data_IF_177655357373
#
_entry.id   IF_177655357373
#
_cell.length_a   1.000
_cell.length_b   1.000
_cell.length_c   1.000
_cell.angle_alpha   90.00
_cell.angle_beta   90.00
_cell.angle_gamma   90.00
#
_symmetry.space_group_name_H-M   'P 1'
#
loop_
_entity.id
_entity.type
_entity.pdbx_description
1 polymer ?
#
# COMPACT_ATOMS: atom_id res chain seq x y z
N UNK A 1 8.87 33.09 11.20
CA UNK A 1 8.85 33.04 9.97
C UNK A 1 8.69 31.62 9.32
N UNK A 2 7.08 31.15 8.51
CA UNK A 2 7.08 30.35 8.50
C UNK A 2 8.17 29.79 7.52
N UNK A 3 8.20 27.91 8.10
CA UNK A 3 9.31 27.10 7.22
C UNK A 3 8.36 26.37 6.80
N UNK A 4 8.85 25.33 5.66
CA UNK A 4 8.43 24.33 5.21
C UNK A 4 9.11 22.88 5.38
N UNK A 5 8.60 21.86 5.09
CA UNK A 5 9.02 20.82 5.17
C UNK A 5 8.55 19.22 4.83
N UNK A 6 8.72 18.71 4.55
CA UNK A 6 8.35 17.19 3.86
C UNK A 6 7.91 16.19 4.89
N UNK A 7 6.83 15.83 5.30
CA UNK A 7 6.10 14.73 6.39
C UNK A 7 5.78 13.66 5.50
N UNK A 8 6.71 12.43 5.89
CA UNK A 8 6.40 10.95 5.26
C UNK A 8 6.78 10.04 6.39
N UNK A 9 6.00 8.95 6.08
CA UNK A 9 6.49 7.41 6.93
C UNK A 9 6.21 6.10 6.07
N UNK A 10 6.40 4.99 6.97
CA UNK A 10 5.76 4.02 6.10
C UNK A 10 6.64 3.59 5.31
N UNK A 11 7.93 3.54 5.24
CA UNK A 11 8.47 3.57 3.65
C UNK A 11 8.91 2.27 3.43
N UNK A 12 8.68 1.25 4.22
CA UNK A 12 8.70 -0.21 4.39
C UNK A 12 9.42 -0.79 3.36
N UNK A 13 10.88 -0.66 3.64
CA UNK A 13 11.72 -1.24 2.65
C UNK A 13 12.03 -2.24 3.04
N UNK A 14 12.07 -3.25 1.98
CA UNK A 14 12.09 -4.57 2.40
C UNK A 14 10.66 -5.09 2.14
N UNK A 15 9.95 -4.87 1.98
CA UNK A 15 8.11 -5.92 2.44
C UNK A 15 8.26 -6.33 1.51
N UNK A 16 7.84 -7.97 1.75
CA UNK A 16 8.47 -9.04 1.07
C UNK A 16 7.11 -9.20 0.05
N UNK A 17 6.11 -9.03 -0.18
CA UNK A 17 5.15 -8.57 -0.91
C UNK A 17 4.53 -10.23 -1.58
N UNK A 18 4.25 -11.23 -0.69
CA UNK A 18 3.78 -12.71 -0.13
C UNK A 18 3.21 -13.04 -1.19
N UNK A 19 1.83 -11.94 -1.70
CA UNK A 19 0.73 -12.07 -2.63
C UNK A 19 1.10 -12.57 -3.90
N UNK A 20 2.32 -12.24 -4.08
CA UNK A 20 2.30 -12.04 -5.48
C UNK A 20 4.11 -13.11 -5.90
N UNK A 21 3.12 -13.81 -6.76
CA UNK A 21 4.33 -15.08 -6.67
C UNK A 21 5.28 -15.06 -7.97
N UNK A 22 5.20 -13.91 -8.96
CA UNK A 22 6.52 -13.47 -9.61
C UNK A 22 7.93 -13.03 -8.93
N UNK A 23 9.00 -13.43 -8.46
CA UNK A 23 9.63 -12.93 -8.04
C UNK A 23 10.45 -11.48 -8.67
N UNK A 24 10.16 -11.43 -10.40
CA UNK A 24 10.59 -9.82 -10.27
C UNK A 24 9.58 -9.42 -10.37
N UNK A 25 8.15 -9.48 -10.06
CA UNK A 25 7.73 -8.64 -9.68
C UNK A 25 7.63 -7.69 -8.16
N UNK A 26 7.27 -9.14 -7.67
CA UNK A 26 8.17 -8.52 -6.19
C UNK A 26 9.41 -7.54 -6.17
N UNK A 27 10.61 -7.57 -6.59
CA UNK A 27 11.83 -7.05 -6.81
C UNK A 27 11.33 -5.31 -7.38
N UNK A 28 10.65 -5.81 -8.98
CA UNK A 28 10.17 -4.15 -9.14
C UNK A 28 8.83 -3.22 -7.89
N UNK A 29 8.34 -4.18 -7.69
CA UNK A 29 7.59 -3.38 -6.21
C UNK A 29 8.57 -2.91 -5.20
N UNK A 30 9.74 -3.70 -4.79
CA UNK A 30 10.60 -3.16 -3.50
C UNK A 30 11.57 -2.13 -4.77
N UNK A 31 11.88 -1.69 -5.61
CA UNK A 31 12.64 -0.67 -6.40
C UNK A 31 11.66 0.74 -6.89
N UNK A 32 10.42 0.15 -6.66
CA UNK A 32 9.28 1.31 -6.72
C UNK A 32 9.34 2.09 -5.55
N UNK A 33 9.51 1.85 -4.17
CA UNK A 33 9.54 2.22 -3.04
C UNK A 33 10.81 3.07 -2.79
N UNK A 34 12.07 2.58 -2.95
CA UNK A 34 13.14 3.19 -3.38
C UNK A 34 12.78 4.25 -4.10
N UNK A 35 11.99 4.23 -5.64
CA UNK A 35 12.20 5.46 -6.64
C UNK A 35 11.45 6.51 -5.71
N UNK A 36 10.22 5.99 -4.97
CA UNK A 36 9.22 7.24 -4.13
C UNK A 36 10.19 8.18 -2.99
N UNK A 37 11.60 7.29 -2.76
CA UNK A 37 12.57 8.31 -1.90
C UNK A 37 13.08 9.23 -3.18
N UNK A 38 13.39 9.01 -4.77
CA UNK A 38 13.92 10.01 -5.40
C UNK A 38 12.92 10.87 -5.25
N UNK A 39 11.66 10.31 -5.77
CA UNK A 39 10.13 11.53 -5.78
C UNK A 39 10.02 12.67 -4.66
N UNK A 40 10.67 11.97 -3.50
CA UNK A 40 10.73 13.32 -1.69
C UNK A 40 12.09 13.85 -2.29
N UNK A 41 13.07 13.92 -2.93
CA UNK A 41 14.25 14.33 -3.31
C UNK A 41 13.70 15.68 -4.75
N UNK A 42 12.94 15.43 -5.63
CA UNK A 42 12.78 16.23 -6.33
C UNK A 42 11.22 17.11 -5.52
N UNK A 43 10.08 16.38 -4.67
CA UNK A 43 8.92 17.49 -4.19
C UNK A 43 10.10 18.83 -3.36
N UNK A 44 11.12 18.05 -2.52
CA UNK A 44 11.80 19.11 -1.49
C UNK A 44 12.53 20.37 -2.77
N UNK A 45 13.01 20.17 -3.89
CA UNK A 45 13.77 21.00 -4.63
C UNK A 45 12.45 21.68 -4.93
N UNK A 46 11.35 21.31 -5.80
CA UNK A 46 10.28 22.14 -6.64
C UNK A 46 9.45 22.77 -5.63
N UNK A 47 9.25 22.57 -4.16
CA UNK A 47 8.74 23.08 -3.12
C UNK A 47 9.50 24.02 -1.93
N UNK A 48 11.02 23.80 -2.20
CA UNK A 48 12.01 24.81 -1.36
C UNK A 48 11.27 24.13 0.26
N UNK A 49 11.71 22.85 0.37
CA UNK A 49 11.76 22.01 1.83
C UNK A 49 12.97 22.22 2.61
N UNK A 50 12.75 22.67 3.42
CA UNK A 50 14.46 23.16 4.36
C UNK A 50 14.41 21.63 5.38
N UNK A 51 13.91 20.86 5.11
CA UNK A 51 14.01 19.01 5.65
C UNK A 51 13.44 18.33 5.39
N UNK A 52 13.26 16.91 5.60
CA UNK A 52 12.10 15.92 5.80
C UNK A 52 11.85 15.19 7.34
N UNK A 53 10.61 14.71 7.22
CA UNK A 53 10.58 13.83 9.05
C UNK A 53 9.99 12.52 8.42
N UNK A 54 10.88 11.60 8.71
CA UNK A 54 10.01 10.37 8.65
C UNK A 54 9.58 9.74 10.00
N UNK A 55 8.34 9.36 10.26
CA UNK A 55 7.60 9.15 10.99
C UNK A 55 7.14 7.98 11.31
N UNK A 56 8.75 6.78 11.45
CA UNK A 56 8.61 5.86 11.77
C UNK A 56 8.52 4.65 10.26
N UNK A 57 8.71 3.61 10.52
CA UNK A 57 8.63 2.65 9.82
C UNK A 57 9.40 2.56 8.11
N UNK A 58 10.57 3.02 8.37
CA UNK A 58 11.92 3.20 7.00
C UNK A 58 11.42 1.69 6.70
N UNK A 59 12.39 0.68 7.52
CA UNK A 59 12.06 -0.69 7.18
C UNK A 59 11.06 -1.65 7.41
N UNK A 60 10.90 -2.50 6.75
CA UNK A 60 9.71 -3.51 7.01
C UNK A 60 10.38 -4.85 8.04
N UNK A 61 11.00 -4.59 8.61
CA UNK A 61 12.19 -5.54 9.05
C UNK A 61 13.26 -5.22 9.98
N UNK A 62 13.36 -5.40 11.30
CA UNK A 62 14.27 -5.13 12.13
C UNK A 62 16.16 -5.65 11.33
N UNK A 63 16.22 -6.62 10.48
CA UNK A 63 17.18 -7.35 9.67
C UNK A 63 17.00 -6.88 8.53
N UNK A 64 16.72 -5.89 7.48
CA UNK A 64 16.78 -5.28 5.71
C UNK A 64 17.98 -6.36 5.72
N UNK A 65 17.72 -6.61 4.01
CA UNK A 65 19.04 -6.58 3.10
C UNK A 65 19.79 -6.37 3.41
N UNK A 66 21.02 -6.46 3.17
CA UNK A 66 21.92 -5.29 3.06
C UNK A 66 22.14 -4.34 1.20
N UNK A 67 21.45 -5.60 0.32
CA UNK A 67 21.16 -4.46 -0.76
C UNK A 67 20.40 -3.26 -1.01
N UNK A 68 19.45 -3.61 0.00
CA UNK A 68 17.91 -2.93 -0.04
C UNK A 68 18.79 -1.74 0.99
N UNK A 69 19.18 -1.90 2.00
CA UNK A 69 20.34 -0.66 2.67
C UNK A 69 20.83 0.02 1.91
N UNK A 70 21.62 -0.55 0.92
CA UNK A 70 22.77 0.47 0.05
C UNK A 70 21.69 1.24 -0.77
N UNK A 71 20.92 0.65 -1.07
CA UNK A 71 20.22 1.45 -2.33
C UNK A 71 19.40 2.65 -1.69
N UNK A 72 18.61 2.29 -0.88
CA UNK A 72 18.05 3.35 0.05
C UNK A 72 18.36 3.99 0.64
N UNK A 73 19.73 4.25 1.32
CA UNK A 73 20.70 5.13 1.72
C UNK A 73 21.03 6.26 0.77
N UNK A 74 21.34 5.08 -0.79
CA UNK A 74 21.90 5.97 -1.69
C UNK A 74 20.73 7.28 -2.10
N UNK A 75 19.93 6.87 -1.84
CA UNK A 75 18.45 7.57 -2.37
C UNK A 75 18.38 8.72 -1.44
N UNK A 76 18.53 8.68 0.16
CA UNK A 76 18.17 9.15 0.92
C UNK A 76 19.14 10.43 0.76
N UNK A 77 20.38 10.30 -0.18
CA UNK A 77 21.74 10.94 0.44
C UNK A 77 21.55 12.04 -0.96
N UNK A 78 20.66 11.45 -1.83
CA UNK A 78 20.30 12.48 -3.10
C UNK A 78 19.20 13.54 -2.69
N UNK A 79 18.52 13.38 -1.13
CA UNK A 79 17.82 14.00 -0.84
C UNK A 79 18.45 15.83 -0.33
N UNK A 80 18.38 16.66 -0.87
CA UNK A 80 18.77 17.83 -1.18
C UNK A 80 19.31 18.27 0.04
N UNK A 81 18.59 17.84 1.20
CA UNK A 81 18.27 18.61 2.73
C UNK A 81 17.94 17.41 3.74
N UNK A 82 18.18 17.86 5.24
CA UNK A 82 18.81 16.99 6.31
C UNK A 82 17.42 15.74 6.41
N UNK A 83 17.52 15.10 6.97
CA UNK A 83 16.36 14.03 6.85
C UNK A 83 16.51 13.17 8.35
N UNK A 84 15.22 13.54 8.63
CA UNK A 84 14.98 13.05 10.08
C UNK A 84 14.23 11.96 10.64
N UNK A 85 14.70 11.20 11.33
CA UNK A 85 14.00 9.52 11.47
C UNK A 85 13.88 9.32 12.71
N UNK A 86 12.28 8.93 13.16
CA UNK A 86 12.53 8.04 14.24
C UNK A 86 12.17 6.78 13.71
N UNK A 87 11.94 5.27 14.53
CA UNK A 87 11.85 4.00 14.78
C UNK A 87 9.87 3.94 14.68
N UNK A 88 9.75 2.83 13.94
CA UNK A 88 8.40 2.24 14.22
C UNK A 88 8.23 1.16 14.66
N UNK A 89 7.59 0.51 14.34
CA UNK A 89 7.44 -1.04 14.96
C UNK A 89 7.89 -2.21 14.20
N UNK A 90 7.95 -2.11 12.92
CA UNK A 90 8.55 -2.98 12.01
C UNK A 90 10.20 -3.25 12.50
N UNK A 91 10.69 -1.40 12.29
CA UNK A 91 11.87 -1.23 12.62
C UNK A 91 12.21 -0.27 13.93
N UNK A 92 11.48 -0.88 15.23
CA UNK A 92 11.96 -0.57 16.45
C UNK A 92 13.04 0.12 16.75
N UNK A 93 13.30 0.68 17.59
CA UNK A 93 14.98 1.46 18.14
C UNK A 93 16.17 0.81 19.25
N UNK A 94 15.51 -0.39 19.22
CA UNK A 94 16.02 -1.28 20.21
C UNK A 94 17.32 -1.86 19.82
N UNK A 95 18.40 -2.46 20.46
CA UNK A 95 19.54 -3.12 20.26
C UNK A 95 19.46 -4.08 19.74
N UNK A 96 20.05 -4.35 18.67
CA UNK A 96 20.32 -5.36 17.67
C UNK A 96 19.16 -5.38 16.30
N UNK A 97 18.52 -4.57 16.53
CA UNK A 97 17.85 -3.97 15.34
C UNK A 97 18.91 -3.56 14.46
N UNK A 98 18.22 -3.19 12.96
CA UNK A 98 19.28 -2.62 11.64
C UNK A 98 19.80 -0.81 12.16
N UNK A 99 19.06 0.17 12.85
CA UNK A 99 19.68 1.16 13.70
C UNK A 99 21.19 1.02 14.38
N UNK A 100 20.84 -0.18 15.16
CA UNK A 100 22.26 -0.58 15.31
C UNK A 100 23.82 -1.03 14.75
N UNK A 101 23.25 -1.66 13.43
CA UNK A 101 24.16 -2.42 12.66
C UNK A 101 25.42 -1.54 12.17
N UNK A 102 26.56 -2.89 12.42
CA UNK A 102 27.35 -2.13 11.62
C UNK A 102 27.66 -1.97 10.50
N UNK A 103 27.14 -2.35 9.82
CA UNK A 103 26.37 -2.34 8.18
C UNK A 103 25.92 -0.98 7.82
N UNK A 104 24.58 -0.60 8.24
CA UNK A 104 23.72 0.05 8.14
C UNK A 104 24.78 1.71 8.96
N UNK A 105 25.50 1.69 9.37
CA UNK A 105 25.96 2.46 10.16
C UNK A 105 26.87 3.13 9.82
N UNK A 106 28.15 2.20 9.01
CA UNK A 106 29.15 2.28 8.37
C UNK A 106 28.75 3.07 6.70
N UNK A 107 27.78 2.58 5.90
CA UNK A 107 27.05 2.99 4.68
C UNK A 107 26.28 4.43 5.00
N UNK A 108 25.87 4.66 5.92
CA UNK A 108 25.14 5.70 6.24
C UNK A 108 25.61 7.11 6.17
N UNK A 109 26.97 6.38 7.02
CA UNK A 109 28.24 7.90 6.85
C UNK A 109 28.68 7.90 5.63
N UNK A 110 29.05 7.12 4.64
CA UNK A 110 29.30 7.26 3.17
C UNK A 110 28.31 7.56 1.98
N UNK A 111 27.14 7.64 1.92
CA UNK A 111 25.77 7.26 1.77
C UNK A 111 24.98 8.59 1.87
N UNK A 112 24.35 8.14 3.02
CA UNK A 112 23.44 9.72 3.39
C UNK A 112 23.79 10.31 4.53
N UNK A 113 25.02 11.01 4.74
CA UNK A 113 25.35 11.71 6.04
C UNK A 113 24.75 12.76 6.13
N UNK A 114 23.49 12.84 5.64
CA UNK A 114 21.96 13.95 5.55
C UNK A 114 21.01 13.31 6.04
N UNK A 115 21.00 12.02 6.58
CA UNK A 115 20.27 11.19 7.46
C UNK A 115 20.37 10.99 8.83
N UNK A 116 19.50 11.72 9.71
CA UNK A 116 19.68 11.88 11.27
C UNK A 116 18.88 10.56 12.11
N UNK A 117 19.26 10.22 12.76
CA UNK A 117 18.73 8.98 13.63
C UNK A 117 18.30 9.59 14.68
N UNK A 118 16.59 9.73 15.31
CA UNK A 118 16.18 10.42 16.28
C UNK A 118 15.67 8.98 17.37
N UNK A 119 16.74 8.30 18.28
CA UNK A 119 16.66 6.94 18.61
C UNK A 119 16.37 7.53 20.38
N UNK A 120 16.06 9.02 20.82
CA UNK A 120 15.73 9.42 22.19
C UNK A 120 14.76 10.55 22.52
N UNK A 121 14.03 10.10 23.22
CA UNK A 121 12.75 11.25 23.35
C UNK A 121 13.31 12.60 24.00
N UNK A 122 13.90 13.19 23.78
CA UNK A 122 14.76 14.46 23.82
C UNK A 122 14.59 15.52 22.46
N UNK A 123 14.26 16.49 23.23
CA UNK A 123 13.93 17.50 21.83
C UNK A 123 15.43 17.82 21.90
N UNK A 124 15.02 18.05 20.00
CA UNK A 124 16.03 18.45 18.77
C UNK A 124 16.28 19.47 18.16
N UNK A 125 17.17 20.34 18.87
CA UNK A 125 17.06 22.21 18.04
C UNK A 125 17.71 21.92 16.78
N UNK A 126 16.98 22.38 15.73
CA UNK A 126 17.48 23.13 14.42
C UNK A 126 17.26 24.95 14.23
N UNK A 127 17.92 24.68 13.36
CA UNK A 127 18.12 26.87 12.66
C UNK A 127 16.95 27.10 13.12
N UNK A 128 15.44 26.91 12.54
CA UNK A 128 14.31 27.48 12.68
C UNK A 128 13.01 26.62 13.62
N UNK A 129 13.37 25.31 13.73
CA UNK A 129 12.18 24.67 14.78
C UNK A 129 13.05 23.46 15.23
N UNK A 130 12.25 23.07 16.64
CA UNK A 130 12.48 22.31 17.45
C UNK A 130 11.87 21.13 17.05
N UNK A 131 12.45 19.36 16.96
CA UNK A 131 11.78 18.53 16.63
C UNK A 131 11.32 17.59 18.51
N UNK A 132 10.59 16.98 18.29
CA UNK A 132 9.91 16.28 19.44
C UNK A 132 9.71 15.04 19.18
N UNK A 133 10.73 14.03 19.02
CA UNK A 133 10.98 12.67 18.86
C UNK A 133 10.36 11.86 20.13
N UNK A 134 9.63 11.13 19.28
CA UNK A 134 8.47 9.86 20.43
C UNK A 134 9.32 8.74 19.82
N UNK A 135 9.91 8.09 19.46
CA UNK A 135 10.44 6.83 18.84
C UNK A 135 10.04 5.43 19.96
N UNK A 136 10.36 4.34 18.98
CA UNK A 136 9.42 3.41 19.29
C UNK A 136 10.45 2.15 19.43
N UNK A 137 11.20 2.05 20.43
CA UNK A 137 11.95 1.26 20.80
C UNK A 137 12.16 -0.09 21.27
N UNK A 138 10.66 -0.21 21.00
CA UNK A 138 10.37 -1.71 20.96
C UNK A 138 8.82 -2.15 20.27
N UNK A 139 8.92 -2.95 19.28
CA UNK A 139 7.91 -3.65 18.05
C UNK A 139 6.18 -3.17 19.08
N UNK A 140 6.20 -3.21 19.96
CA UNK A 140 4.55 -2.87 20.65
C UNK A 140 4.96 -2.71 21.93
N UNK A 141 4.56 -1.35 22.31
CA UNK A 141 4.46 -0.82 23.86
C UNK A 141 3.07 -0.66 24.22
N UNK A 142 2.99 -0.54 25.65
CA UNK A 142 1.75 -0.69 26.00
C UNK A 142 1.31 0.66 26.63
N UNK A 143 2.46 1.64 26.68
CA UNK A 143 2.83 3.12 27.58
C UNK A 143 2.57 4.12 25.76
N UNK A 144 2.08 5.07 26.28
CA UNK A 144 1.82 6.56 25.28
C UNK A 144 3.42 6.74 25.05
N UNK A 145 4.16 6.83 23.97
CA UNK A 145 5.26 7.04 24.02
C UNK A 145 5.34 9.30 23.83
N UNK A 146 4.36 9.15 23.88
CA UNK A 146 4.25 10.79 23.79
C UNK A 146 3.99 11.46 25.44
N UNK A 147 3.68 10.46 26.19
CA UNK A 147 3.72 11.04 27.94
C UNK A 147 5.09 11.67 28.20
N UNK A 148 5.99 12.35 27.59
CA UNK A 148 7.45 12.57 27.92
C UNK A 148 6.79 14.18 27.76
N UNK A 149 6.19 14.50 26.78
CA UNK A 149 5.72 15.91 26.24
C UNK A 149 4.37 16.34 27.34
N UNK A 150 3.52 15.80 27.83
CA UNK A 150 2.68 16.05 29.03
C UNK A 150 3.23 16.33 30.37
N UNK A 151 4.22 15.31 30.43
CA UNK A 151 5.10 15.17 31.92
C UNK A 151 6.11 16.80 31.93
N UNK A 152 5.15 17.58 32.36
CA UNK A 152 6.33 18.62 33.30
C UNK A 152 6.40 19.88 31.68
N UNK A 153 5.79 20.70 32.50
CA UNK A 153 5.59 22.30 31.75
C UNK A 153 7.06 22.69 31.15
N UNK A 154 8.35 22.06 32.32
CA UNK A 154 9.82 22.58 32.16
C UNK A 154 10.75 22.55 30.86
N UNK A 155 9.77 21.34 30.26
CA UNK A 155 10.70 20.88 28.41
C UNK A 155 9.91 22.39 27.89
N UNK A 156 9.08 22.68 27.96
CA UNK A 156 9.11 24.29 27.10
C UNK A 156 9.43 25.08 27.66
N UNK A 157 10.07 25.62 29.17
CA UNK A 157 10.23 26.16 29.29
C UNK A 157 11.55 27.22 29.15
N UNK A 158 12.74 25.71 29.00
CA UNK A 158 13.89 26.14 28.44
C UNK A 158 14.03 26.22 26.95
N UNK A 159 12.99 25.59 25.97
CA UNK A 159 13.20 25.84 24.38
C UNK A 159 13.01 27.38 23.86
N UNK A 160 13.71 27.60 22.92
CA UNK A 160 13.73 28.74 21.89
C UNK A 160 12.49 28.80 21.49
N UNK A 161 11.80 30.47 20.77
CA UNK A 161 10.68 30.51 20.63
C UNK A 161 10.75 29.78 19.07
N UNK A 162 10.56 28.65 18.64
CA UNK A 162 10.50 28.13 17.62
C UNK A 162 9.63 27.23 17.41
N UNK A 163 8.96 27.11 16.28
CA UNK A 163 7.84 25.75 15.82
C UNK A 163 8.40 24.92 16.36
N UNK A 164 7.59 24.03 17.03
CA UNK A 164 7.95 22.76 17.79
C UNK A 164 6.98 21.58 16.81
N UNK A 165 7.28 20.47 16.28
CA UNK A 165 7.09 19.70 15.59
C UNK A 165 7.11 18.16 16.22
N UNK A 166 6.25 17.33 16.40
CA UNK A 166 5.86 15.90 17.11
C UNK A 166 6.63 15.09 16.28
N UNK A 167 7.61 14.10 16.28
CA UNK A 167 7.45 12.75 15.32
C UNK A 167 6.88 11.80 16.25
N UNK A 168 5.78 11.10 16.50
CA UNK A 168 5.20 9.62 16.69
C UNK A 168 4.74 8.52 15.67
N UNK A 169 4.97 7.82 16.24
CA UNK A 169 4.40 5.93 15.15
C UNK A 169 3.48 5.24 16.25
N UNK A 170 2.30 4.93 15.89
CA UNK A 170 1.36 4.39 16.18
C UNK A 170 0.04 4.86 15.74
N UNK A 171 -0.87 4.50 16.75
CA UNK A 171 -2.55 4.17 16.83
C UNK A 171 -2.46 5.20 17.26
N UNK A 172 -3.99 6.10 16.44
CA UNK A 172 -5.13 7.14 17.39
C UNK A 172 -6.42 6.63 18.20
N UNK A 173 -6.99 6.98 19.51
CA UNK A 173 -8.10 6.28 20.13
C UNK A 173 -9.25 6.66 19.39
N UNK A 174 -9.35 7.51 18.33
CA UNK A 174 -10.63 8.07 18.07
C UNK A 174 -11.20 7.72 17.06
N UNK A 175 -10.68 6.63 16.53
CA UNK A 175 -11.53 5.64 15.26
C UNK A 175 -12.32 4.38 16.03
N UNK A 176 -13.80 4.92 16.37
CA UNK A 176 -14.77 4.36 16.91
C UNK A 176 -14.73 2.83 16.01
N UNK A 177 -14.60 1.82 16.46
CA UNK A 177 -15.36 0.21 15.63
C UNK A 177 -16.24 0.98 14.29
N UNK A 178 -14.85 0.34 13.82
CA UNK A 178 -15.44 -0.34 12.31
C UNK A 178 -14.01 -1.40 12.46
N UNK A 179 -13.81 -2.75 12.93
CA UNK A 179 -13.07 -3.89 12.75
C UNK A 179 -12.88 -3.98 11.28
N UNK A 180 -12.02 -3.31 10.58
CA UNK A 180 -11.45 -3.64 9.32
C UNK A 180 -11.27 -4.74 9.34
N UNK A 181 -11.85 -5.64 9.06
CA UNK A 181 -11.11 -7.04 8.37
C UNK A 181 -10.38 -7.17 7.49
N UNK A 182 -8.94 -6.97 7.89
CA UNK A 182 -7.98 -7.17 7.10
C UNK A 182 -7.54 -8.83 6.99
N UNK A 183 -7.85 -9.92 6.22
CA UNK A 183 -7.75 -11.01 6.14
C UNK A 183 -5.91 -11.11 6.22
N UNK A 184 -5.70 -9.75 5.60
CA UNK A 184 -3.69 -9.89 5.53
C UNK A 184 -3.26 -9.37 7.35
N UNK A 185 -4.05 -8.67 7.86
CA UNK A 185 -3.81 -8.34 9.54
C UNK A 185 -4.69 -8.76 10.82
N UNK A 186 -4.64 -10.22 10.56
CA UNK A 186 -5.10 -11.19 11.38
C UNK A 186 -4.51 -10.48 12.79
N UNK A 187 -5.14 -10.05 13.58
CA UNK A 187 -4.55 -9.96 15.32
C UNK A 187 -3.73 -8.95 15.31
N UNK A 188 -3.78 -7.66 14.75
CA UNK A 188 -3.29 -6.47 16.15
C UNK A 188 -4.06 -6.04 17.18
N UNK A 189 -4.17 -6.71 18.09
CA UNK A 189 -4.24 -5.74 19.71
C UNK A 189 -3.86 -4.23 19.35
N UNK A 190 -4.86 -2.85 19.76
CA UNK A 190 -4.24 -1.50 19.29
C UNK A 190 -3.21 -1.60 20.53
N UNK A 191 -1.80 -2.23 19.87
CA UNK A 191 -0.70 -1.73 20.29
C UNK A 191 -0.04 -0.29 20.20
N UNK A 192 0.85 0.57 20.60
CA UNK A 192 1.47 1.80 20.57
C UNK A 192 0.03 2.73 20.67
N UNK A 193 -0.77 2.54 21.31
CA UNK A 193 -1.60 3.50 21.13
C UNK A 193 -1.14 5.28 21.85
N UNK A 194 -1.67 6.13 21.03
CA UNK A 194 -0.97 7.69 21.23
C UNK A 194 -2.18 8.49 21.94
N UNK A 195 -2.45 8.96 22.97
CA UNK A 195 -3.39 9.85 23.57
C UNK A 195 -3.17 11.30 22.78
N UNK A 196 -3.59 11.73 21.71
CA UNK A 196 -3.49 12.90 21.21
C UNK A 196 -4.27 14.39 21.99
N UNK A 197 -5.10 13.51 22.55
CA UNK A 197 -6.56 14.83 23.08
C UNK A 197 -5.78 15.45 24.46
N UNK A 198 -4.66 14.53 24.66
CA UNK A 198 -3.96 14.84 26.46
C UNK A 198 -2.37 15.11 25.98
N UNK A 199 -2.49 16.03 25.13
CA UNK A 199 -0.99 16.91 24.59
C UNK A 199 -1.00 18.29 24.58
N UNK A 200 -0.12 18.78 25.27
CA UNK A 200 -0.57 20.60 25.25
C UNK A 200 -0.55 21.65 24.03
N UNK A 201 -1.95 20.92 23.17
CA UNK A 201 -1.77 21.36 21.76
C UNK A 201 -1.35 23.18 21.41
N UNK A 202 -1.16 23.78 23.04
CA UNK A 202 -1.20 25.56 22.38
C UNK A 202 0.95 25.58 22.38
N UNK A 203 1.57 24.36 22.95
CA UNK A 203 2.98 24.42 22.60
C UNK A 203 3.56 23.53 21.64
N UNK A 204 2.74 23.17 20.48
CA UNK A 204 3.16 22.37 19.80
C UNK A 204 2.14 22.63 18.26
N UNK A 205 2.73 22.49 17.85
CA UNK A 205 2.68 23.80 16.39
C UNK A 205 2.54 22.38 15.37
N UNK A 206 2.78 21.14 15.32
CA UNK A 206 2.68 20.33 14.12
C UNK A 206 2.51 18.77 14.77
N UNK A 207 2.15 17.61 14.62
CA UNK A 207 2.27 16.60 14.91
C UNK A 207 2.16 15.36 13.87
N UNK A 208 3.64 15.23 13.54
CA UNK A 208 3.77 13.93 12.23
C UNK A 208 3.48 12.97 12.93
N UNK A 209 2.05 12.21 12.44
CA UNK A 209 2.24 10.71 12.47
C UNK A 209 2.52 9.28 11.17
N UNK A 210 3.28 8.38 11.92
CA UNK A 210 3.12 6.95 11.29
C UNK A 210 2.20 5.88 11.64
N UNK A 211 2.83 4.79 10.94
CA UNK A 211 1.39 3.66 11.37
C UNK A 211 0.31 3.48 10.69
N UNK A 212 -0.05 4.18 10.02
CA UNK A 212 -1.56 4.65 9.23
C UNK A 212 -0.98 4.51 7.81
N UNK A 213 -1.32 3.81 6.77
CA UNK A 213 -0.99 3.65 5.68
C UNK A 213 -1.50 4.80 4.91
N UNK A 214 -2.47 5.24 5.20
CA UNK A 214 -3.47 6.59 4.03
C UNK A 214 -3.20 7.71 4.71
N UNK A 215 -3.24 8.77 3.28
CA UNK A 215 -3.21 10.39 3.93
C UNK A 215 -4.54 10.70 4.86
N UNK A 216 -4.19 10.80 6.12
CA UNK A 216 -4.84 10.82 6.94
C UNK A 216 -4.91 12.46 8.09
N UNK A 217 -5.67 13.68 7.97
CA UNK A 217 -6.10 14.81 8.94
C UNK A 217 -6.70 13.81 10.17
N UNK A 218 -6.00 13.82 11.14
CA UNK A 218 -6.52 13.39 12.80
C UNK A 218 -7.23 15.06 12.89
N UNK A 219 -6.57 15.79 13.49
CA UNK A 219 -6.92 17.11 13.46
C UNK A 219 -6.08 18.47 13.11
N UNK A 220 -6.49 19.70 13.35
CA UNK A 220 -5.99 20.99 12.90
C UNK A 220 -4.58 20.35 13.14
N UNK A 221 -3.75 19.66 13.70
CA UNK A 221 -1.93 19.99 13.79
C UNK A 221 -1.35 18.36 13.43
N UNK A 222 -2.84 17.85 13.86
CA UNK A 222 -1.98 16.14 13.53
C UNK A 222 -2.57 15.06 12.59
N UNK A 223 -1.67 14.31 12.22
CA UNK A 223 -1.48 14.15 10.84
C UNK A 223 -0.77 12.66 10.39
N UNK A 224 -1.31 11.30 9.65
CA UNK A 224 -0.88 10.67 9.04
C UNK A 224 -0.78 10.94 7.57
N UNK A 225 0.67 10.69 7.18
CA UNK A 225 1.28 11.33 5.66
C UNK A 225 0.56 9.42 4.46
N UNK A 226 0.71 8.80 5.21
CA UNK A 226 0.44 7.17 4.46
C UNK A 226 1.71 6.61 4.28
N UNK A 227 1.85 6.01 3.75
CA UNK A 227 2.99 5.45 2.69
C UNK A 227 3.00 6.01 1.19
N UNK A 228 4.75 6.43 1.02
CA UNK A 228 4.86 7.04 -0.04
C UNK A 228 4.57 6.45 -1.47
N UNK A 229 5.00 4.83 -1.55
CA UNK A 229 4.19 4.08 -2.33
C UNK A 229 3.66 2.94 -2.06
N UNK A 230 2.22 2.86 -2.97
CA UNK A 230 1.16 2.05 -2.24
C UNK A 230 1.45 0.59 -2.09
N UNK A 231 0.98 0.10 -1.09
CA UNK A 231 1.40 -1.50 -1.12
C UNK A 231 0.38 -2.29 -0.42
N UNK A 232 -0.74 -2.01 -0.82
CA UNK A 232 -2.32 -2.82 -0.70
C UNK A 232 -2.90 -2.40 -1.47
N UNK A 233 -4.47 -2.70 -1.88
CA UNK A 233 -5.36 -2.93 -2.34
C UNK A 233 -6.19 -1.65 -1.59
N UNK A 234 -6.71 -0.76 -2.44
CA UNK A 234 -8.10 0.86 -1.72
C UNK A 234 -8.81 -0.28 -0.76
N UNK A 235 -8.69 0.70 0.90
CA UNK A 235 -9.65 -0.39 1.67
C UNK A 235 -11.09 1.31 1.49
N UNK A 236 -11.36 1.35 0.58
CA UNK A 236 -12.45 2.33 0.83
C UNK A 236 -11.45 3.86 0.63
N UNK A 237 -12.17 5.06 0.95
CA UNK A 237 -12.14 6.47 0.46
C UNK A 237 -10.87 6.90 1.43
N UNK A 238 -10.97 6.22 2.77
CA UNK A 238 -10.23 6.62 3.93
C UNK A 238 -8.75 6.29 3.92
N UNK A 239 -8.09 4.92 2.90
CA UNK A 239 -6.87 5.01 2.24
C UNK A 239 -6.41 5.33 1.01
N UNK A 240 -5.89 7.08 0.90
CA UNK A 240 -5.07 7.58 -0.17
C UNK A 240 -3.83 7.22 0.42
N UNK A 241 -3.80 6.28 -0.55
CA UNK A 241 -2.01 6.13 0.04
C UNK A 241 -1.15 6.84 -1.50
N UNK A 242 0.26 6.75 -1.16
CA UNK A 242 1.53 6.98 -2.06
C UNK A 242 1.16 8.70 -2.10
N UNK A 243 1.30 8.75 -1.42
CA UNK A 243 2.28 10.20 -0.95
C UNK A 243 2.76 10.56 0.28
N UNK A 244 2.93 11.81 -0.25
CA UNK A 244 3.64 12.74 1.41
C UNK A 244 2.68 13.85 1.30
N UNK A 245 3.72 14.49 2.44
CA UNK A 245 2.76 16.01 3.19
C UNK A 245 3.38 17.07 3.30
N UNK A 246 2.99 17.99 1.99
CA UNK A 246 4.05 19.32 2.15
C UNK A 246 3.47 20.35 3.64
N UNK A 247 4.41 20.52 4.51
CA UNK A 247 3.62 21.21 5.40
C UNK A 247 4.41 22.62 5.46
N UNK A 248 3.52 23.76 5.83
CA UNK A 248 4.17 25.06 6.28
C UNK A 248 3.89 25.47 7.87
N UNK A 249 4.79 25.36 8.75
CA UNK A 249 4.44 25.40 9.71
C UNK A 249 5.31 26.80 10.36
N UNK A 250 4.44 27.71 11.17
CA UNK A 250 4.63 28.52 11.87
C UNK A 250 4.34 28.82 13.29
N UNK A 251 5.18 29.51 14.84
CA UNK A 251 5.14 29.05 16.02
C UNK A 251 3.58 29.84 16.20
N UNK A 252 3.06 29.05 16.94
CA UNK A 252 1.64 29.45 17.81
C UNK A 252 0.71 29.07 16.42
N UNK A 253 0.88 29.37 14.88
CA UNK A 253 -0.02 29.17 14.22
C UNK A 253 -0.43 27.81 13.61
N UNK A 254 -1.96 27.28 12.65
CA UNK A 254 -2.47 26.45 12.46
C UNK A 254 -1.34 26.16 11.21
N UNK A 255 -0.83 24.62 11.40
CA UNK A 255 0.10 24.70 9.84
C UNK A 255 -0.81 24.45 8.71
N UNK A 256 -0.14 24.83 7.18
CA UNK A 256 -1.17 24.84 6.33
C UNK A 256 -0.46 22.92 5.95
N UNK A 257 -1.21 21.99 5.40
CA UNK A 257 -0.78 20.72 5.27
C UNK A 257 -1.12 20.49 3.41
N UNK A 258 -0.45 20.18 2.29
CA UNK A 258 -0.53 19.59 0.86
C UNK A 258 -0.02 18.47 0.92
N UNK A 259 -1.47 17.43 0.77
CA UNK A 259 -0.59 16.42 0.16
C UNK A 259 0.06 16.27 -1.43
N UNK A 260 1.38 15.58 -1.85
CA UNK A 260 1.92 15.23 -2.78
C UNK A 260 1.93 14.46 -2.83
N UNK A 261 1.63 13.90 -4.55
CA UNK A 261 1.77 12.66 -4.56
C UNK A 261 3.53 11.91 -4.94
N UNK A 262 3.11 10.80 -4.61
CA UNK A 262 4.83 10.27 -4.77
C UNK A 262 4.89 8.95 -5.47
N UNK A 263 3.68 8.30 -5.30
CA UNK A 263 3.37 6.28 -5.45
C UNK A 263 3.98 6.23 -6.99
N UNK A 264 4.14 5.63 -7.49
CA UNK A 264 4.14 5.51 -9.05
C UNK A 264 3.54 4.06 -9.37
N UNK A 265 2.98 3.22 -8.51
CA UNK A 265 2.53 1.85 -8.73
C UNK A 265 1.22 2.20 -8.63
N UNK A 266 0.14 2.18 -9.33
CA UNK A 266 -1.49 1.92 -8.98
C UNK A 266 -1.92 0.31 -8.39
N UNK A 267 -2.50 0.66 -7.45
CA UNK A 267 -3.38 -0.14 -7.08
C UNK A 267 -4.70 -0.43 -6.82
N UNK A 268 -5.11 -1.20 -8.63
CA UNK A 268 -6.71 -0.46 -8.74
C UNK A 268 -7.64 -1.81 -8.11
N UNK A 269 -8.65 -1.33 -7.55
CA UNK A 269 -9.87 -2.75 -7.47
C UNK A 269 -10.83 -2.16 -8.44
N UNK A 270 -11.56 -3.11 -8.92
CA UNK A 270 -12.91 -3.17 -10.35
C UNK A 270 -13.47 -4.08 -10.29
N UNK A 271 -14.70 -3.80 -10.12
CA UNK A 271 -15.71 -4.60 -10.31
C UNK A 271 -16.63 -4.75 -11.91
N UNK A 272 -16.77 -5.95 -12.58
CA UNK A 272 -17.92 -5.98 -13.92
C UNK A 272 -19.06 -7.02 -13.73
N UNK A 273 -19.85 -6.17 -14.18
CA UNK A 273 -21.15 -7.88 -13.93
C UNK A 273 -21.23 -7.76 -15.78
N UNK A 274 -21.04 -9.45 -16.26
CA UNK A 274 -21.24 -9.61 -17.42
C UNK A 274 -22.67 -10.16 -17.73
N UNK A 275 -23.35 -9.51 -18.40
CA UNK A 275 -24.72 -9.98 -18.43
C UNK A 275 -24.90 -10.46 -20.64
N UNK A 276 -25.20 -12.19 -20.28
CA UNK A 276 -24.67 -12.44 -21.65
C UNK A 276 -23.69 -12.32 -22.68
N UNK A 277 -23.18 -12.49 -23.39
CA UNK A 277 -22.09 -12.38 -24.30
C UNK A 277 -21.84 -11.44 -25.07
N UNK A 278 -22.67 -10.57 -25.15
CA UNK A 278 -22.55 -8.89 -25.10
C UNK A 278 -22.10 -8.48 -24.08
N UNK A 279 -21.64 -9.11 -22.58
CA UNK A 279 -21.08 -8.56 -21.60
C UNK A 279 -19.45 -8.50 -21.69
N UNK A 280 -18.86 -9.30 -22.81
CA UNK A 280 -17.48 -9.15 -22.67
C UNK A 280 -17.19 -7.84 -23.33
N UNK A 281 -18.16 -7.08 -24.38
CA UNK A 281 -17.87 -5.34 -25.01
C UNK A 281 -17.60 -4.35 -23.50
N UNK A 282 -18.80 -4.41 -22.69
CA UNK A 282 -18.16 -4.43 -21.66
C UNK A 282 -17.49 -3.98 -20.69
N UNK A 283 -16.99 -5.58 -20.81
CA UNK A 283 -15.68 -6.23 -20.25
C UNK A 283 -14.37 -5.10 -20.62
N UNK A 284 -14.08 -4.97 -21.91
CA UNK A 284 -12.81 -4.55 -23.20
C UNK A 284 -12.80 -2.87 -22.99
N UNK A 285 -14.28 -2.27 -22.87
CA UNK A 285 -14.54 -1.01 -22.72
C UNK A 285 -13.90 -0.64 -21.11
N UNK A 286 -14.13 -1.13 -20.39
CA UNK A 286 -14.26 -1.18 -19.15
C UNK A 286 -12.27 -1.17 -18.46
N UNK A 287 -11.95 -2.74 -18.85
CA UNK A 287 -10.95 -2.37 -19.10
C UNK A 287 -9.99 -1.54 -19.80
N UNK A 288 -9.86 -1.23 -20.82
CA UNK A 288 -9.36 -0.64 -21.48
C UNK A 288 -9.58 1.28 -21.41
N UNK A 289 -10.31 2.06 -19.96
CA UNK A 289 -10.99 2.85 -19.46
C UNK A 289 -9.75 2.66 -18.43
N UNK A 290 -9.87 1.28 -17.42
CA UNK A 290 -9.37 1.37 -16.41
C UNK A 290 -7.25 1.79 -16.74
N UNK A 291 -7.12 0.58 -17.67
CA UNK A 291 -5.66 0.62 -17.74
C UNK A 291 -5.24 0.86 -19.02
N UNK A 292 -5.88 1.53 -20.10
CA UNK A 292 -5.28 1.62 -21.33
C UNK A 292 -4.46 1.23 -22.02
N UNK A 293 -3.42 1.37 -22.73
CA UNK A 293 -2.31 0.41 -22.68
C UNK A 293 -1.12 0.14 -21.99
N UNK A 294 -0.83 0.72 -20.92
CA UNK A 294 -0.29 0.67 -19.68
C UNK A 294 0.56 -1.01 -19.51
N UNK A 295 1.32 -1.39 -18.87
CA UNK A 295 2.53 -2.95 -18.91
C UNK A 295 3.14 -2.44 -17.68
N UNK A 296 3.60 -3.43 -17.67
CA UNK A 296 3.87 -3.55 -15.62
C UNK A 296 4.01 -3.10 -14.97
N UNK A 297 3.04 -1.98 -14.81
CA UNK A 297 2.85 -0.69 -14.00
C UNK A 297 1.85 -0.97 -13.24
N UNK A 298 0.51 -2.18 -12.95
CA UNK A 298 -0.44 -1.71 -12.27
C UNK A 298 -0.67 -3.05 -11.78
N UNK A 299 -0.72 -2.76 -10.52
CA UNK A 299 -1.62 -4.16 -9.71
C UNK A 299 -3.27 -3.65 -9.81
N UNK A 300 -3.97 -5.42 -9.93
CA UNK A 300 -5.41 -5.14 -10.09
C UNK A 300 -6.33 -6.40 -9.23
N UNK A 301 -7.02 -6.01 -8.77
CA UNK A 301 -8.52 -6.82 -8.04
C UNK A 301 -9.34 -6.49 -8.79
N UNK A 302 -9.41 -7.78 -9.41
CA UNK A 302 -10.80 -7.24 -10.28
C UNK A 302 -11.70 -8.77 -9.46
N UNK A 303 -12.82 -8.35 -9.97
CA UNK A 303 -14.31 -9.25 -9.55
C UNK A 303 -15.27 -9.26 -10.73
N UNK A 304 -15.36 -10.16 -10.75
CA UNK A 304 -16.56 -10.82 -12.24
C UNK A 304 -17.76 -11.65 -11.52
N UNK A 305 -18.80 -10.93 -12.08
CA UNK A 305 -20.15 -11.18 -11.85
C UNK A 305 -20.74 -11.81 -13.26
N UNK A 306 -21.67 -12.47 -12.89
CA UNK A 306 -22.97 -12.73 -13.93
C UNK A 306 -22.64 -13.99 -14.63
N UNK A 307 -22.86 -13.92 -15.60
CA UNK A 307 -23.11 -15.25 -16.86
C UNK A 307 -22.56 -14.92 -18.22
N UNK A 308 -22.08 -15.83 -18.99
CA UNK A 308 -21.48 -15.90 -19.97
C UNK A 308 -21.98 -17.50 -20.97
N UNK A 309 -21.94 -17.55 -22.27
CA UNK A 309 -21.85 -18.43 -23.23
C UNK A 309 -20.74 -18.99 -23.28
N UNK A 310 -20.42 -20.44 -23.59
CA UNK A 310 -19.13 -21.01 -23.81
C UNK A 310 -18.53 -20.37 -24.77
N UNK A 311 -18.41 -19.80 -25.70
CA UNK A 311 -17.36 -18.90 -27.04
C UNK A 311 -16.91 -17.89 -25.83
N UNK A 312 -18.09 -16.66 -25.07
CA UNK A 312 -18.04 -15.84 -24.61
C UNK A 312 -16.95 -15.92 -23.54
N UNK A 313 -17.37 -17.25 -22.42
CA UNK A 313 -16.53 -17.80 -21.30
C UNK A 313 -15.06 -17.83 -22.09
N UNK A 314 -14.64 -18.37 -23.19
CA UNK A 314 -13.09 -18.93 -23.28
C UNK A 314 -12.40 -17.73 -23.98
N UNK A 315 -13.12 -16.75 -25.08
CA UNK A 315 -12.85 -15.16 -25.16
C UNK A 315 -12.34 -14.83 -23.84
N UNK A 316 -13.07 -14.76 -22.75
CA UNK A 316 -13.07 -14.08 -21.52
C UNK A 316 -11.64 -14.25 -20.73
N UNK A 317 -11.19 -15.57 -20.22
CA UNK A 317 -10.16 -16.70 -20.66
C UNK A 317 -9.19 -16.09 -21.21
N UNK A 318 -8.77 -16.35 -22.66
CA UNK A 318 -7.56 -15.54 -22.83
C UNK A 318 -7.74 -14.19 -22.86
N UNK A 319 -8.39 -13.31 -22.36
CA UNK A 319 -8.31 -11.81 -22.22
C UNK A 319 -7.92 -12.13 -20.75
N UNK A 320 -8.12 -12.37 -20.03
CA UNK A 320 -7.51 -12.63 -18.54
C UNK A 320 -5.98 -13.55 -18.51
N UNK A 321 -5.98 -13.85 -19.14
CA UNK A 321 -4.19 -14.44 -19.86
C UNK A 321 -3.50 -13.26 -20.02
N UNK A 322 -3.93 -12.53 -21.09
CA UNK A 322 -3.32 -11.35 -21.37
C UNK A 322 -3.08 -10.51 -20.43
N UNK A 323 -3.99 -10.05 -19.40
CA UNK A 323 -3.68 -9.00 -18.33
C UNK A 323 -3.20 -9.50 -17.27
N UNK A 324 -3.10 -11.14 -17.28
CA UNK A 324 -1.74 -12.02 -15.92
C UNK A 324 -1.10 -11.24 -16.38
N UNK A 325 -0.55 -11.32 -17.61
CA UNK A 325 1.09 -11.28 -17.75
C UNK A 325 1.48 -9.54 -18.43
N UNK A 326 0.39 -8.86 -18.32
CA UNK A 326 0.28 -7.33 -18.50
C UNK A 326 0.68 -6.37 -17.37
N UNK A 327 0.56 -7.25 -16.35
CA UNK A 327 0.21 -6.71 -14.68
C UNK A 327 1.28 -7.27 -13.97
N UNK A 328 1.46 -6.26 -12.83
CA UNK A 328 2.00 -6.69 -11.90
C UNK A 328 1.35 -7.82 -11.25
N UNK A 329 0.43 -7.73 -10.81
CA UNK A 329 -0.53 -8.66 -10.15
C UNK A 329 -2.05 -8.59 -10.94
N UNK A 330 -2.33 -9.76 -10.78
CA UNK A 330 -4.33 -9.72 -10.91
C UNK A 330 -4.59 -10.27 -10.15
N UNK A 331 -5.11 -10.11 -8.84
CA UNK A 331 -6.44 -10.92 -8.04
C UNK A 331 -7.36 -10.57 -8.54
N UNK A 332 -7.96 -11.99 -9.26
CA UNK A 332 -9.00 -12.27 -9.77
C UNK A 332 -9.56 -12.87 -8.87
N UNK A 333 -11.15 -12.46 -8.81
CA UNK A 333 -12.36 -12.80 -7.92
C UNK A 333 -13.62 -13.36 -9.09
N UNK A 334 -13.48 -14.32 -9.76
CA UNK A 334 -14.46 -14.61 -10.91
C UNK A 334 -15.39 -15.67 -10.33
N UNK A 335 -16.65 -14.74 -10.53
CA UNK A 335 -18.16 -15.41 -10.14
C UNK A 335 -18.60 -15.46 -11.33
N UNK A 336 -18.68 -15.47 -12.17
CA UNK A 336 -18.82 -15.54 -13.92
C UNK A 336 -19.73 -17.05 -13.79
N UNK A 337 -20.69 -17.41 -14.08
CA UNK A 337 -21.40 -18.64 -14.09
C UNK A 337 -21.43 -18.82 -15.67
N UNK A 338 -21.78 -20.47 -16.38
CA UNK A 338 -21.85 -20.96 -17.80
C UNK A 338 -23.06 -20.90 -17.37
N UNK A 339 -23.49 -19.82 -18.90
CA UNK A 339 -24.78 -20.33 -19.36
C UNK A 339 -25.09 -20.46 -20.99
N UNK A 340 -24.83 -21.78 -21.25
CA UNK A 340 -24.04 -21.98 -22.72
C UNK A 340 -25.44 -21.47 -23.82
N UNK A 341 -25.48 -21.24 -24.59
CA UNK A 341 -26.69 -21.39 -25.68
C UNK A 341 -26.90 -22.27 -26.16
N UNK A 342 -28.31 -22.01 -26.81
CA UNK A 342 -29.06 -23.84 -27.65
C UNK A 342 -27.85 -23.81 -28.46
N UNK A 343 -27.10 -23.25 -29.49
CA UNK A 343 -26.88 -22.92 -30.67
C UNK A 343 -25.00 -24.15 -30.51
N UNK A 344 -24.61 -23.30 -29.18
CA UNK A 344 -23.60 -24.22 -28.95
C UNK A 344 -23.27 -25.14 -28.28
N UNK A 345 -24.73 -25.67 -27.99
CA UNK A 345 -24.66 -27.03 -27.32
C UNK A 345 -25.13 -28.37 -28.30
N UNK A 346 -25.95 -27.37 -29.66
CA UNK A 346 -25.89 -28.19 -30.36
C UNK A 346 -24.72 -28.30 -31.68
N UNK A 347 -23.96 -27.49 -31.30
CA UNK A 347 -22.49 -27.59 -32.29
C UNK A 347 -21.88 -28.41 -31.69
N UNK A 348 -21.97 -28.96 -30.08
CA UNK A 348 -21.07 -29.70 -29.64
C UNK A 348 -21.70 -31.43 -29.46
N UNK A 349 -22.94 -31.63 -29.32
CA UNK A 349 -23.98 -32.56 -30.27
C UNK A 349 -23.53 -33.12 -31.19
N UNK A 350 -23.65 -32.46 -32.44
CA UNK A 350 -23.58 -32.28 -33.63
C UNK A 350 -21.79 -32.31 -34.52
N UNK A 351 -21.03 -32.35 -33.25
CA UNK A 351 -19.57 -32.17 -33.69
C UNK A 351 -19.21 -33.68 -34.56
N UNK A 352 -19.42 -33.45 -35.57
CA UNK A 352 -19.15 -34.51 -37.06
C UNK A 352 -17.53 -35.20 -37.10
N UNK A 353 -16.64 -34.45 -36.09
CA UNK A 353 -15.42 -34.61 -36.08
C UNK A 353 -14.59 -35.52 -35.28
N UNK A 354 -15.08 -36.01 -34.11
CA UNK A 354 -15.24 -36.29 -33.24
C UNK A 354 -16.68 -37.28 -32.44
N UNK A 355 -16.70 -38.22 -33.01
CA UNK A 355 -18.86 -38.86 -32.18
C UNK A 355 -18.14 -39.18 -30.75
N UNK A 356 -17.04 -39.15 -29.88
CA UNK A 356 -16.92 -39.52 -28.65
C UNK A 356 -17.12 -38.03 -28.08
N UNK A 357 -16.62 -37.21 -28.56
CA UNK A 357 -16.95 -36.05 -27.85
C UNK A 357 -18.29 -35.60 -28.11
N UNK A 358 -19.19 -35.72 -29.19
CA UNK A 358 -20.25 -35.65 -29.41
C UNK A 358 -21.97 -36.64 -27.97
N UNK A 359 -21.04 -37.99 -27.73
CA UNK A 359 -21.30 -38.64 -26.99
C UNK A 359 -20.86 -37.80 -25.52
N UNK A 360 -20.23 -37.40 -25.01
CA UNK A 360 -20.13 -37.41 -23.69
C UNK A 360 -20.60 -35.76 -23.80
N UNK A 361 -20.50 -34.96 -24.42
CA UNK A 361 -21.68 -33.51 -24.53
C UNK A 361 -23.01 -33.85 -24.50
N UNK A 362 -23.65 -35.15 -24.80
CA UNK A 362 -25.31 -34.98 -24.74
C UNK A 362 -25.33 -35.63 -23.17
N UNK A 363 -24.17 -36.21 -22.95
CA UNK A 363 -24.66 -36.93 -21.14
C UNK A 363 -24.42 -35.49 -20.15
N UNK A 364 -23.28 -34.62 -20.42
CA UNK A 364 -23.10 -33.85 -19.45
C UNK A 364 -24.39 -32.73 -19.89
N UNK A 365 -25.06 -32.61 -20.76
CA UNK A 365 -26.28 -31.53 -21.32
C UNK A 365 -27.48 -32.32 -20.36
N UNK A 366 -27.79 -33.75 -20.50
CA UNK A 366 -28.43 -34.45 -19.68
C UNK A 366 -28.57 -34.40 -18.33
N UNK A 367 -27.54 -34.32 -17.32
CA UNK A 367 -27.08 -34.18 -16.71
C UNK A 367 -27.41 -32.96 -16.04
N UNK A 368 -26.94 -31.61 -16.56
CA UNK A 368 -27.64 -30.22 -16.53
C UNK A 368 -28.93 -30.04 -16.23
N UNK A 369 -29.54 -30.56 -17.27
CA UNK A 369 -30.96 -30.50 -17.27
C UNK A 369 -31.35 -31.35 -16.65
N UNK A 370 -31.20 -32.68 -15.71
CA UNK A 370 -31.66 -32.99 -14.33
C UNK A 370 -31.61 -32.28 -13.31
N UNK A 371 -30.64 -31.23 -13.35
CA UNK A 371 -30.25 -30.41 -11.94
C UNK A 371 -29.62 -30.97 -11.22
N UNK A 372 -29.28 -30.62 -9.31
CA UNK A 372 -29.18 -31.15 -8.82
C UNK A 372 -27.46 -31.29 -7.92
N UNK A 373 -26.79 -31.83 -7.48
CA UNK A 373 -25.46 -31.94 -6.82
C UNK A 373 -24.70 -32.07 -7.88
N UNK A 374 -24.70 -32.75 -9.15
CA UNK A 374 -23.74 -32.94 -10.33
C UNK A 374 -24.00 -31.63 -11.11
N UNK A 375 -25.12 -31.05 -11.01
CA UNK A 375 -24.89 -29.80 -12.20
C UNK A 375 -23.68 -28.88 -12.21
N UNK A 376 -23.29 -28.47 -11.49
CA UNK A 376 -21.86 -27.56 -11.17
C UNK A 376 -20.96 -28.05 -11.76
N UNK A 377 -20.84 -29.37 -11.41
CA UNK A 377 -19.71 -30.95 -12.01
C UNK A 377 -19.73 -30.71 -13.43
N UNK A 378 -20.81 -30.80 -13.89
CA UNK A 378 -21.39 -30.81 -15.09
C UNK A 378 -21.28 -29.79 -16.35
N UNK A 379 -21.87 -28.87 -15.37
CA UNK A 379 -20.98 -27.53 -16.66
C UNK A 379 -19.91 -26.99 -16.64
N UNK A 380 -19.44 -27.05 -15.32
CA UNK A 380 -17.65 -27.21 -15.69
C UNK A 380 -16.65 -28.59 -16.60
N UNK A 381 -17.35 -29.54 -16.35
CA UNK A 381 -17.10 -30.67 -17.57
C UNK A 381 -17.15 -30.26 -18.64
N UNK A 382 -18.26 -29.66 -19.40
CA UNK A 382 -18.85 -29.08 -20.50
C UNK A 382 -18.03 -28.37 -21.27
N UNK A 383 -17.49 -26.86 -20.41
CA UNK A 383 -16.40 -25.88 -20.84
C UNK A 383 -15.15 -26.82 -20.73
N UNK A 384 -14.98 -27.65 -20.10
CA UNK A 384 -13.45 -28.13 -20.33
C UNK A 384 -13.66 -29.03 -21.48
N UNK A 385 -14.18 -29.77 -22.01
CA UNK A 385 -14.72 -30.08 -23.08
C UNK A 385 -14.93 -29.46 -24.46
N UNK A 386 -15.21 -27.93 -24.17
CA UNK A 386 -15.55 -27.14 -25.50
C UNK A 386 -14.47 -26.72 -25.67
N UNK A 387 -13.62 -26.30 -24.36
CA UNK A 387 -12.02 -25.49 -24.59
C UNK A 387 -11.69 -26.67 -25.35
N UNK A 388 -10.80 -27.97 -25.28
CA UNK A 388 -10.17 -29.33 -25.74
C UNK A 388 -10.79 -28.93 -27.28
N UNK A 389 -12.17 -29.02 -27.59
CA UNK A 389 -12.64 -28.98 -29.17
C UNK A 389 -11.75 -27.60 -29.98
N UNK A 390 -11.73 -26.64 -29.11
CA UNK A 390 -11.33 -25.56 -30.02
C UNK A 390 -9.55 -25.19 -29.63
N UNK A 391 -8.95 -25.76 -28.79
CA UNK A 391 -7.55 -26.53 -28.71
C UNK A 391 -6.57 -26.58 -30.34
N UNK A 392 -7.60 -27.51 -30.68
CA UNK A 392 -7.34 -28.82 -31.74
C UNK A 392 -6.86 -27.81 -32.95
#
# INVERSE_FOLDING_TARGET
MPITFIHTADWQIGKPYAGIEDADNRSKLGAYRIEAISNIAKLCKEHGASFVVVAGDLWDSVTPIKKWVSQTLKAIGEIPVPVYVIPGNHDHGAMGTVWHQSYFLEERLTLAPNLHLLLEAVPVELEEVILLPCPLLRRHVNSDLTEWLRSGTEIYQGLPNKARIVLAHGSVFEFGSASFEDEEEVGYTSANLLTLGKLPHHELDYIALGDWHGTKQIDAKSWYSGTPEPDRFPKGAGHDQGNVLLVTVDRGQVPTVKPLKTGTVSWLKHEISLTGDGGLEVFDASMLDLLGTRVGTDLLHLSLTGSLGLEAYLALEQKLDTYTNRLLRLKLENKVQLNPSAEELDSLQRSEKDPLIARVAAKLISIINQGGEQELIAREALKQLYFTTKAI
#
